data_IF_158095858333
#
_entry.id   IF_158095858333
#
_cell.length_a   1.000
_cell.length_b   1.000
_cell.length_c   1.000
_cell.angle_alpha   90.00
_cell.angle_beta   90.00
_cell.angle_gamma   90.00
#
_symmetry.space_group_name_H-M   'P 1'
#
loop_
_entity.id
_entity.type
_entity.pdbx_description
1 polymer ?
#
# COMPACT_ATOMS: atom_id res chain seq x y z
N UNK A 1 26.02 -12.34 -1.90
CA UNK A 1 26.60 -11.85 -0.55
C UNK A 1 25.51 -10.73 -0.09
N UNK A 2 24.24 -10.63 1.22
CA UNK A 2 24.60 -11.38 2.20
C UNK A 2 23.27 -11.36 2.81
N UNK A 3 23.20 -12.90 3.25
CA UNK A 3 22.30 -13.58 4.16
C UNK A 3 22.42 -12.77 5.47
N UNK A 4 23.51 -12.28 5.60
CA UNK A 4 23.86 -12.18 6.70
C UNK A 4 23.58 -10.36 7.61
N UNK A 5 22.49 -10.76 7.91
CA UNK A 5 21.97 -9.66 8.68
C UNK A 5 20.33 -9.83 9.28
N UNK A 6 19.85 -11.07 9.28
CA UNK A 6 18.79 -11.62 10.17
C UNK A 6 18.96 -12.42 11.42
N UNK A 7 20.06 -11.38 11.96
CA UNK A 7 19.90 -11.35 14.00
C UNK A 7 19.96 -9.95 14.57
N UNK A 8 18.76 -10.25 14.84
CA UNK A 8 18.50 -9.55 16.60
C UNK A 8 18.00 -8.05 16.16
N UNK A 9 16.48 -7.82 15.71
CA UNK A 9 15.68 -7.08 16.25
C UNK A 9 14.47 -7.82 16.43
N UNK A 10 13.67 -8.75 16.85
CA UNK A 10 12.66 -9.15 17.15
C UNK A 10 11.49 -8.23 17.67
N UNK A 11 11.90 -7.03 18.43
CA UNK A 11 11.31 -5.89 18.39
C UNK A 11 11.20 -5.35 16.99
N UNK A 12 11.88 -4.70 16.20
CA UNK A 12 11.68 -3.81 15.01
C UNK A 12 10.35 -4.79 14.40
N UNK A 13 10.54 -5.71 14.21
CA UNK A 13 9.60 -6.95 13.32
C UNK A 13 8.49 -6.99 13.94
N UNK A 14 8.43 -7.00 15.30
CA UNK A 14 7.02 -6.72 16.19
C UNK A 14 6.30 -6.18 16.24
N UNK A 15 7.02 -4.26 15.76
CA UNK A 15 6.73 -2.63 15.73
C UNK A 15 6.10 -2.46 14.31
N UNK A 16 7.14 -3.34 13.14
CA UNK A 16 6.75 -3.16 11.71
C UNK A 16 5.74 -3.86 11.55
N UNK A 17 5.15 -4.91 12.11
CA UNK A 17 3.73 -6.02 12.04
C UNK A 17 2.55 -4.97 12.84
N UNK A 18 2.94 -4.61 13.83
CA UNK A 18 2.20 -3.57 14.41
C UNK A 18 1.63 -2.31 13.71
N UNK A 19 2.60 -1.74 13.31
CA UNK A 19 2.47 -0.77 12.12
C UNK A 19 1.58 -0.90 10.78
N UNK A 20 1.98 -1.97 10.22
CA UNK A 20 1.43 -3.06 8.99
C UNK A 20 -0.30 -3.23 9.33
N UNK A 21 -0.41 -3.79 10.71
CA UNK A 21 -1.86 -3.59 11.24
C UNK A 21 -2.78 -2.22 11.43
N UNK A 22 -2.04 -0.98 12.00
CA UNK A 22 -2.52 0.03 11.69
C UNK A 22 -3.02 0.90 11.11
N UNK A 23 -2.05 0.78 9.58
CA UNK A 23 -2.09 1.37 8.23
C UNK A 23 -3.37 0.42 7.48
N UNK A 24 -3.37 -0.53 8.22
CA UNK A 24 -5.26 -1.80 7.23
C UNK A 24 -6.18 -1.26 7.76
N UNK A 25 -6.29 -0.42 8.54
CA UNK A 25 -7.61 0.40 9.33
C UNK A 25 -7.73 1.47 8.62
N UNK A 26 -9.56 1.29 7.81
CA UNK A 26 -10.07 2.41 7.39
C UNK A 26 -9.47 3.78 8.38
N UNK A 27 -9.58 3.34 9.68
CA UNK A 27 -9.92 4.86 10.31
C UNK A 27 -9.10 4.63 11.55
N UNK A 28 -8.33 5.14 11.93
CA UNK A 28 -7.73 5.38 13.34
C UNK A 28 -8.43 5.67 14.84
N UNK A 29 -8.41 5.43 16.07
CA UNK A 29 -8.83 5.90 16.79
C UNK A 29 -7.72 7.11 17.20
N UNK A 30 -8.15 7.78 18.51
CA UNK A 30 -6.76 8.54 18.95
C UNK A 30 -5.79 7.78 19.41
N UNK A 31 -6.06 6.67 20.24
CA UNK A 31 -4.63 5.42 20.55
C UNK A 31 -3.65 4.87 19.45
N UNK A 32 -4.79 4.53 18.63
CA UNK A 32 -4.18 3.98 17.50
C UNK A 32 -3.21 4.78 16.46
N UNK A 33 -3.72 6.08 16.68
CA UNK A 33 -2.91 6.96 15.99
C UNK A 33 -1.77 7.66 16.83
N UNK A 34 -1.94 7.32 17.60
CA UNK A 34 -0.78 7.60 19.18
C UNK A 34 0.02 6.44 18.85
N UNK A 35 -0.11 5.44 18.72
CA UNK A 35 0.61 4.49 19.06
C UNK A 35 1.69 4.19 17.20
N UNK A 36 0.64 4.50 16.32
CA UNK A 36 1.28 4.62 14.44
C UNK A 36 2.54 5.96 14.91
N UNK A 37 2.09 6.83 15.60
CA UNK A 37 3.13 8.35 15.82
C UNK A 37 4.07 7.69 16.19
N UNK A 38 3.89 6.94 17.85
CA UNK A 38 5.58 6.50 18.35
C UNK A 38 5.92 5.56 17.65
N UNK A 39 5.65 4.39 17.03
CA UNK A 39 6.23 3.39 16.09
C UNK A 39 7.37 4.67 15.36
N UNK A 40 6.61 5.35 14.41
CA UNK A 40 7.47 6.17 13.56
C UNK A 40 8.10 7.16 13.83
N UNK A 41 7.79 7.65 15.37
CA UNK A 41 9.20 7.89 16.01
C UNK A 41 10.23 7.42 16.45
N UNK A 42 10.29 5.87 16.73
CA UNK A 42 10.83 5.05 16.91
C UNK A 42 11.77 4.43 15.72
N UNK A 43 10.93 4.30 14.36
CA UNK A 43 11.38 4.14 13.46
C UNK A 43 13.04 4.98 12.64
N UNK A 44 12.66 5.90 13.33
CA UNK A 44 13.50 7.65 12.80
C UNK A 44 14.62 7.07 13.84
N UNK A 45 15.28 6.48 14.44
CA UNK A 45 16.17 6.20 15.39
C UNK A 45 16.56 4.73 14.61
N UNK A 46 15.93 4.07 14.45
CA UNK A 46 15.74 2.17 13.81
C UNK A 46 15.85 2.04 12.64
N UNK A 47 17.23 2.09 12.31
CA UNK A 47 17.86 2.03 10.87
C UNK A 47 16.48 0.67 10.28
N UNK A 48 16.57 -0.35 11.05
CA UNK A 48 16.40 -1.86 10.56
C UNK A 48 14.72 -1.65 10.86
N UNK A 49 14.24 -0.73 11.59
CA UNK A 49 12.66 -0.87 11.94
C UNK A 49 12.08 0.13 10.48
N UNK A 50 12.63 1.13 9.91
CA UNK A 50 12.90 2.08 8.89
C UNK A 50 12.54 1.26 7.64
N UNK A 51 13.78 0.51 7.63
CA UNK A 51 13.59 -0.63 6.51
C UNK A 51 12.03 -1.38 6.38
N UNK A 52 11.79 -2.36 7.41
CA UNK A 52 10.82 -2.81 7.52
C UNK A 52 9.42 -1.86 7.11
N UNK A 53 9.57 -0.52 7.60
CA UNK A 53 7.98 -0.06 7.04
C UNK A 53 8.55 0.80 6.09
N UNK A 54 9.68 1.02 5.42
CA UNK A 54 9.45 1.37 3.83
C UNK A 54 8.87 -0.21 2.89
N UNK A 55 9.70 -1.26 3.44
CA UNK A 55 9.36 -2.59 2.81
C UNK A 55 7.45 -2.83 2.74
N UNK A 56 6.92 -2.75 3.67
CA UNK A 56 5.51 -2.37 4.15
C UNK A 56 4.57 -1.54 2.72
N UNK A 57 5.08 0.04 3.09
CA UNK A 57 4.62 1.08 2.58
C UNK A 57 4.86 0.93 0.72
N UNK A 58 5.82 0.46 0.38
CA UNK A 58 6.49 -0.22 -0.98
C UNK A 58 5.53 -1.34 -1.35
N UNK A 59 5.04 -2.30 -0.58
CA UNK A 59 3.97 -3.55 -0.85
C UNK A 59 2.61 -3.05 -0.96
N UNK A 60 2.33 -2.29 -0.22
CA UNK A 60 0.82 -1.60 -0.43
C UNK A 60 0.72 -0.49 -1.71
N UNK A 61 1.18 -0.18 -1.61
CA UNK A 61 1.47 1.11 -3.45
C UNK A 61 1.44 0.28 -4.25
N UNK A 62 2.14 -0.87 -4.76
CA UNK A 62 2.34 -1.60 -5.77
C UNK A 62 0.63 -2.35 -5.60
N UNK A 63 0.61 -2.57 -5.13
CA UNK A 63 -1.03 -3.34 -4.69
C UNK A 63 -2.07 -2.35 -5.44
N UNK A 64 -2.32 -0.83 -5.01
CA UNK A 64 -2.77 0.34 -5.31
C UNK A 64 -2.62 0.16 -6.52
N UNK A 65 -1.06 0.50 -7.74
CA UNK A 65 -0.78 0.45 -8.76
C UNK A 65 -1.30 -0.29 -9.48
N UNK A 66 -1.40 -1.67 -9.15
CA UNK A 66 -2.13 -2.58 -10.03
C UNK A 66 -3.68 -2.77 -10.66
N UNK A 67 -4.34 -2.31 -8.59
CA UNK A 67 -6.00 -1.82 -9.32
C UNK A 67 -6.29 -0.94 -10.19
N UNK A 68 -4.92 0.39 -10.09
CA UNK A 68 -5.79 1.52 -10.76
C UNK A 68 -5.53 1.22 -12.08
N UNK A 69 -4.14 0.15 -13.11
CA UNK A 69 -3.70 -0.29 -14.20
C UNK A 69 -5.38 -1.28 -14.50
N UNK A 70 -5.54 -1.92 -13.50
CA UNK A 70 -7.13 -2.74 -13.71
C UNK A 70 -8.16 -1.75 -14.35
N UNK A 71 -8.19 -0.94 -13.09
CA UNK A 71 -9.48 0.44 -13.64
C UNK A 71 -8.90 0.96 -15.19
N UNK A 72 -7.96 1.18 -15.49
CA UNK A 72 -7.43 2.51 -16.51
C UNK A 72 -7.95 1.05 -17.50
N UNK A 73 -7.90 -0.02 -17.55
CA UNK A 73 -8.26 -1.14 -19.17
C UNK A 73 -9.31 -1.22 -18.81
N UNK A 74 -10.53 -1.27 -17.73
CA UNK A 74 -11.44 -1.41 -17.42
C UNK A 74 -12.37 0.04 -18.85
N UNK A 75 -11.45 1.25 -17.82
CA UNK A 75 -12.25 2.44 -18.50
C UNK A 75 -11.93 2.12 -20.78
N UNK A 76 -10.80 1.82 -20.69
CA UNK A 76 -10.87 1.56 -22.61
C UNK A 76 -11.34 0.66 -23.10
N UNK A 77 -11.98 -0.30 -22.29
CA UNK A 77 -13.20 -1.42 -23.12
C UNK A 77 -14.50 -0.51 -22.89
N UNK A 78 -14.90 -0.06 -22.29
CA UNK A 78 -16.21 1.07 -21.76
C UNK A 78 -16.17 2.05 -23.50
N UNK A 79 -14.71 2.31 -23.42
CA UNK A 79 -14.75 3.80 -24.65
C UNK A 79 -15.08 3.02 -25.41
N UNK A 80 -14.57 2.22 -25.71
CA UNK A 80 -14.90 1.61 -27.37
C UNK A 80 -15.83 1.02 -28.10
N UNK A 81 -16.81 0.53 -27.01
CA UNK A 81 -18.45 0.05 -26.86
C UNK A 81 -19.32 0.96 -27.48
N UNK A 82 -19.39 2.45 -27.06
CA UNK A 82 -20.17 3.29 -27.57
C UNK A 82 -20.23 3.58 -29.36
N UNK A 83 -21.20 2.62 -30.07
CA UNK A 83 -22.00 3.32 -31.42
C UNK A 83 -21.84 4.25 -31.03
N UNK A 84 -21.79 5.68 -31.59
CA UNK A 84 -21.97 6.68 -32.21
C UNK A 84 -23.47 7.06 -32.08
N UNK A 85 -24.35 7.80 -31.29
CA UNK A 85 -26.45 7.42 -31.87
C UNK A 85 -25.95 7.71 -33.38
N UNK A 86 -25.32 8.25 -34.13
CA UNK A 86 -25.87 8.52 -35.38
C UNK A 86 -25.96 7.41 -36.63
N UNK A 87 -25.21 6.10 -36.80
CA UNK A 87 -25.42 5.06 -37.35
C UNK A 87 -27.04 4.50 -37.43
N UNK A 88 -27.99 5.65 -37.23
CA UNK A 88 -29.38 5.08 -37.89
C UNK A 88 -29.22 4.59 -39.66
N UNK A 89 -29.72 3.42 -39.19
CA UNK A 89 -30.07 2.81 -40.36
C UNK A 89 -30.63 3.37 -41.98
N UNK A 90 -29.65 3.51 -42.97
CA UNK A 90 -30.15 3.51 -44.37
C UNK A 90 -30.56 2.13 -44.84
N UNK A 91 -31.78 2.44 -45.29
CA UNK A 91 -32.59 1.37 -46.20
C UNK A 91 -31.79 1.05 -47.56
#
# INVERSE_FOLDING_TARGET
MSIIKRKNNKLSEKLAEEYRQLIALTVLSELEANRMAEILELANLDESLNSLIEEIEMTDYLKLEKWNQGLRNLLNVVSTEEPSPNTAFQD
#
